data_IF_862377925624
#
_entry.id   IF_862377925624
#
_cell.length_a   1.000
_cell.length_b   1.000
_cell.length_c   1.000
_cell.angle_alpha   90.00
_cell.angle_beta   90.00
_cell.angle_gamma   90.00
#
_symmetry.space_group_name_H-M   'P 1'
#
loop_
_entity.id
_entity.type
_entity.pdbx_description
1 polymer ?
#
# COMPACT_ATOMS: atom_id res chain seq x y z
N UNK A 1 -8.69 22.35 7.76
CA UNK A 1 -8.82 21.19 8.54
C UNK A 1 -10.08 21.26 9.70
N UNK A 2 -11.08 20.84 9.63
CA UNK A 2 -12.02 21.20 10.30
C UNK A 2 -12.80 20.00 10.59
N UNK A 3 -12.71 19.03 11.60
CA UNK A 3 -14.14 18.54 12.20
C UNK A 3 -14.98 18.66 12.69
N UNK A 4 -16.09 18.54 11.69
CA UNK A 4 -17.77 19.12 12.56
C UNK A 4 -17.76 17.72 13.02
N UNK A 5 -18.33 17.39 14.68
CA UNK A 5 -18.71 16.72 15.35
C UNK A 5 -20.10 17.25 15.36
N UNK A 6 -21.30 17.32 14.30
CA UNK A 6 -22.91 17.11 14.86
C UNK A 6 -23.47 16.45 15.91
N UNK A 7 -24.59 16.77 16.83
CA UNK A 7 -24.97 16.21 17.74
C UNK A 7 -25.43 14.14 17.69
N UNK A 8 -25.06 13.89 18.60
CA UNK A 8 -25.11 12.16 19.14
C UNK A 8 -26.40 11.92 18.94
N UNK A 9 -27.14 11.58 17.83
CA UNK A 9 -28.31 10.76 17.87
C UNK A 9 -28.51 9.95 17.21
N UNK A 10 -29.58 9.13 17.82
CA UNK A 10 -29.55 7.57 17.69
C UNK A 10 -29.00 6.71 16.82
N UNK A 11 -28.26 5.48 16.59
CA UNK A 11 -27.52 4.89 15.96
C UNK A 11 -28.52 4.76 14.81
N UNK A 12 -28.16 5.36 13.57
CA UNK A 12 -28.97 5.36 12.42
C UNK A 12 -28.46 3.65 12.07
N UNK A 13 -29.39 3.20 11.64
CA UNK A 13 -29.05 1.75 11.00
C UNK A 13 -27.84 2.25 9.79
N UNK A 14 -27.35 1.15 9.77
CA UNK A 14 -25.93 1.31 8.56
C UNK A 14 -26.88 0.66 7.56
N UNK A 15 -26.70 1.67 5.79
CA UNK A 15 -27.14 1.27 5.29
C UNK A 15 -27.00 -0.99 4.72
N UNK A 16 -27.75 -1.07 4.06
CA UNK A 16 -27.81 -2.74 3.44
C UNK A 16 -26.40 -2.63 2.91
N UNK A 17 -25.81 -1.88 1.79
CA UNK A 17 -24.68 -1.70 1.82
C UNK A 17 -23.19 -1.15 1.73
N UNK A 18 -23.18 -1.26 2.74
CA UNK A 18 -22.15 0.01 3.86
C UNK A 18 -21.61 -1.12 4.57
N UNK A 19 -20.07 -1.32 4.09
CA UNK A 19 -19.04 -1.99 4.51
C UNK A 19 -19.23 -1.91 6.28
N UNK A 20 -19.45 -2.90 7.26
CA UNK A 20 -18.93 -3.01 9.01
C UNK A 20 -17.20 -2.43 8.68
N UNK A 21 -17.10 -1.80 9.86
CA UNK A 21 -15.78 -1.65 10.21
C UNK A 21 -14.64 -2.99 10.26
N UNK A 22 -15.09 -4.12 10.69
CA UNK A 22 -14.99 -5.30 10.39
C UNK A 22 -14.37 -5.77 9.31
N UNK A 23 -15.34 -6.02 8.48
CA UNK A 23 -15.57 -6.39 6.83
C UNK A 23 -14.64 -5.20 5.97
N UNK A 24 -14.14 -4.17 6.77
CA UNK A 24 -13.39 -3.49 5.72
C UNK A 24 -11.84 -3.30 6.20
N UNK A 25 -11.57 -4.13 7.65
CA UNK A 25 -10.18 -4.40 8.06
C UNK A 25 -9.98 -5.75 7.67
N UNK A 26 -11.08 -6.81 7.63
CA UNK A 26 -10.41 -7.80 6.85
C UNK A 26 -10.61 -7.96 5.46
N UNK A 27 -11.23 -7.50 4.59
CA UNK A 27 -10.80 -6.80 2.93
C UNK A 27 -9.28 -6.08 3.06
N UNK A 28 -9.21 -5.19 4.04
CA UNK A 28 -7.55 -4.52 3.96
C UNK A 28 -6.49 -5.56 4.62
N UNK A 29 -6.71 -6.63 5.54
CA UNK A 29 -5.45 -7.20 5.55
C UNK A 29 -5.58 -8.35 4.24
N UNK A 30 -7.12 -9.00 4.20
CA UNK A 30 -6.55 -10.27 3.01
C UNK A 30 -6.12 -9.65 1.80
N UNK A 31 -6.37 -8.23 1.61
CA UNK A 31 -5.53 -7.71 0.33
C UNK A 31 -3.80 -7.13 0.62
N UNK A 32 -3.71 -6.67 1.74
CA UNK A 32 -2.43 -6.28 1.74
C UNK A 32 -1.02 -7.69 1.39
N UNK A 33 -0.29 -7.43 0.86
CA UNK A 33 0.36 -8.40 0.55
C UNK A 33 2.39 -7.89 1.21
N UNK A 34 2.95 -8.20 2.61
CA UNK A 34 3.71 -7.57 3.39
C UNK A 34 5.20 -8.15 2.61
N UNK A 35 5.08 -9.19 1.66
CA UNK A 35 6.42 -9.76 1.20
C UNK A 35 6.60 -8.85 -0.05
N UNK A 36 5.76 -8.08 -0.72
CA UNK A 36 5.87 -7.52 -1.39
C UNK A 36 6.04 -5.86 -1.42
N UNK A 37 5.57 -5.52 -0.06
CA UNK A 37 5.98 -4.06 1.16
C UNK A 37 7.64 -4.29 0.61
N UNK A 38 7.92 -5.27 1.61
CA UNK A 38 9.50 -5.61 2.34
C UNK A 38 10.20 -4.99 0.90
N UNK A 39 10.00 -6.17 -0.47
CA UNK A 39 10.29 -5.59 -1.46
C UNK A 39 10.56 -4.20 -2.21
N UNK A 40 9.46 -3.75 -1.79
CA UNK A 40 9.39 -1.77 -2.03
C UNK A 40 10.22 -1.31 -0.97
N UNK A 41 10.41 -1.72 0.07
CA UNK A 41 11.60 -1.17 0.84
C UNK A 41 12.55 -1.11 1.03
N UNK A 42 13.14 -2.13 0.52
CA UNK A 42 14.67 -2.44 0.24
C UNK A 42 14.41 -2.24 -1.07
N UNK A 43 14.38 -1.74 -2.08
CA UNK A 43 14.55 -1.36 -3.53
C UNK A 43 14.98 0.53 -3.43
N UNK A 44 13.63 1.44 -2.20
CA UNK A 44 13.99 2.36 -1.91
C UNK A 44 15.05 2.78 -1.36
N UNK A 45 15.33 1.51 -0.34
CA UNK A 45 16.84 1.92 0.41
C UNK A 45 17.87 1.86 -0.28
N UNK A 46 17.99 1.02 -1.68
CA UNK A 46 18.93 0.78 -2.61
C UNK A 46 19.04 2.19 -3.30
N UNK A 47 17.98 3.54 -3.52
CA UNK A 47 17.82 4.58 -4.23
C UNK A 47 19.04 5.98 -3.60
N UNK A 48 18.94 5.64 -1.79
CA UNK A 48 19.50 6.14 -1.18
C UNK A 48 20.98 5.44 -1.07
N UNK A 49 21.44 4.04 -0.81
CA UNK A 49 22.71 3.62 -0.55
C UNK A 49 23.63 3.77 -2.06
N UNK A 50 23.05 3.62 -3.54
CA UNK A 50 23.03 3.75 -4.42
C UNK A 50 23.83 5.13 -4.95
N UNK A 51 22.85 5.84 -4.61
CA UNK A 51 22.72 7.04 -5.21
C UNK A 51 21.65 7.09 -6.51
N UNK A 52 20.77 6.68 -7.16
CA UNK A 52 19.99 6.43 -7.93
C UNK A 52 18.93 7.53 -7.56
N UNK A 53 18.19 7.82 -8.87
CA UNK A 53 17.29 9.09 -8.74
C UNK A 53 16.16 8.51 -7.71
N UNK A 54 15.64 9.37 -6.89
CA UNK A 54 14.46 9.31 -6.10
C UNK A 54 13.09 8.67 -6.49
N UNK A 55 12.71 7.66 -5.93
CA UNK A 55 11.71 7.03 -6.50
C UNK A 55 11.93 6.11 -7.66
N UNK A 56 13.12 5.66 -7.86
CA UNK A 56 13.88 5.16 -8.97
C UNK A 56 13.22 4.14 -9.64
N UNK A 57 12.01 3.25 -8.98
CA UNK A 57 11.11 2.63 -9.69
C UNK A 57 10.03 3.50 -10.46
N UNK A 58 10.05 4.76 -10.55
CA UNK A 58 8.92 5.10 -11.27
C UNK A 58 9.86 5.96 -12.36
N UNK A 59 11.41 6.12 -12.39
CA UNK A 59 12.01 6.48 -13.62
C UNK A 59 12.37 5.77 -14.74
N UNK A 60 12.12 5.97 -15.84
CA UNK A 60 12.32 5.39 -17.13
C UNK A 60 13.24 4.30 -17.39
N UNK A 61 14.13 5.36 -16.53
CA UNK A 61 15.52 4.00 -17.00
C UNK A 61 15.68 2.96 -16.02
N UNK A 62 15.14 2.89 -14.90
CA UNK A 62 15.13 2.28 -13.28
C UNK A 62 13.87 1.52 -13.65
N UNK A 63 12.41 1.77 -14.11
CA UNK A 63 11.77 1.13 -14.40
C UNK A 63 12.14 -0.58 -14.89
N UNK A 64 12.19 -0.90 -15.79
CA UNK A 64 12.33 -2.02 -16.35
C UNK A 64 13.31 -3.31 -15.10
N UNK A 65 14.77 -2.20 -14.62
CA UNK A 65 15.04 -3.06 -13.68
C UNK A 65 14.58 -3.47 -11.92
N UNK A 66 13.59 -2.51 -11.84
CA UNK A 66 12.51 -2.46 -10.76
C UNK A 66 11.44 -3.78 -11.26
N UNK A 67 11.39 -4.31 -12.34
CA UNK A 67 10.20 -5.17 -12.62
C UNK A 67 10.89 -6.23 -12.77
N UNK A 68 11.94 -6.33 -13.12
CA UNK A 68 12.95 -7.69 -13.05
C UNK A 68 13.08 -8.06 -12.14
N UNK A 69 13.73 -7.36 -10.73
CA UNK A 69 13.49 -6.95 -9.49
C UNK A 69 12.44 -7.59 -8.88
N UNK A 70 11.59 -7.47 -8.59
CA UNK A 70 10.25 -7.42 -8.74
C UNK A 70 10.01 -8.73 -8.86
N UNK A 71 9.72 -9.21 -10.09
CA UNK A 71 9.87 -10.96 -10.91
C UNK A 71 10.48 -11.90 -10.16
N UNK A 72 11.57 -11.64 -10.11
CA UNK A 72 12.57 -12.97 -9.32
C UNK A 72 12.29 -13.07 -8.13
N UNK A 73 12.47 -11.93 -6.78
CA UNK A 73 12.24 -12.07 -5.54
C UNK A 73 10.60 -12.39 -5.63
N UNK A 74 9.49 -12.21 -6.36
CA UNK A 74 8.39 -13.09 -5.99
C UNK A 74 8.38 -14.31 -6.44
N UNK A 75 9.66 -14.67 -7.42
CA UNK A 75 9.61 -16.20 -7.75
C UNK A 75 10.09 -16.77 -6.75
N UNK A 76 11.26 -16.39 -6.05
CA UNK A 76 11.71 -16.96 -4.91
C UNK A 76 11.04 -17.22 -3.51
N UNK A 77 9.82 -16.82 -3.28
CA UNK A 77 8.54 -16.55 -2.24
C UNK A 77 7.97 -17.69 -1.92
#
# INVERSE_FOLDING_TARGET
MTGAAGPAGAPKEKPAGAWTAQETVLYMLDKTRPAVDALRVLWTAGDVAEGRPALSRWHPEYKPLFEEYMRENLANL
#
